data_IF_309784858919
#
_entry.id   IF_309784858919
#
_cell.length_a   1.000
_cell.length_b   1.000
_cell.length_c   1.000
_cell.angle_alpha   90.00
_cell.angle_beta   90.00
_cell.angle_gamma   90.00
#
_symmetry.space_group_name_H-M   'P 1'
#
loop_
_entity.id
_entity.type
_entity.pdbx_description
1 polymer ?
#
# COMPACT_ATOMS: atom_id res chain seq x y z
N UNK A 1 50.35 -33.25 27.16
CA UNK A 1 50.01 -32.09 28.40
C UNK A 1 49.39 -30.90 28.33
N UNK A 2 49.54 -30.06 27.00
CA UNK A 2 48.23 -29.16 26.94
C UNK A 2 47.58 -29.53 26.29
N UNK A 3 47.23 -30.40 25.65
CA UNK A 3 46.19 -31.12 24.97
C UNK A 3 44.86 -32.21 26.16
N UNK A 4 46.22 -32.26 26.84
CA UNK A 4 45.13 -33.49 27.92
C UNK A 4 44.39 -32.87 28.97
N UNK A 5 44.62 -31.55 28.92
CA UNK A 5 44.44 -30.50 29.99
C UNK A 5 42.85 -29.67 29.26
N UNK A 6 43.11 -29.41 28.29
CA UNK A 6 42.29 -29.05 27.26
C UNK A 6 40.90 -30.15 27.26
N UNK A 7 41.36 -30.96 26.88
CA UNK A 7 40.54 -32.51 27.14
C UNK A 7 39.50 -32.42 28.09
N UNK A 8 39.99 -32.07 29.53
CA UNK A 8 39.51 -32.60 30.31
C UNK A 8 38.85 -31.23 31.11
N UNK A 9 39.28 -30.06 30.31
CA UNK A 9 38.28 -28.72 30.42
C UNK A 9 36.85 -28.61 29.76
N UNK A 10 36.94 -29.63 28.74
CA UNK A 10 36.00 -29.54 28.04
C UNK A 10 36.41 -28.18 26.66
N UNK A 11 37.17 -27.17 26.86
CA UNK A 11 37.33 -26.20 26.03
C UNK A 11 37.11 -26.05 24.19
N UNK A 12 37.73 -27.58 23.87
CA UNK A 12 37.16 -28.25 22.41
C UNK A 12 35.80 -28.26 22.16
N UNK A 13 34.81 -28.35 22.88
CA UNK A 13 33.45 -28.05 22.61
C UNK A 13 33.06 -26.64 22.53
N UNK A 14 33.30 -25.83 23.01
CA UNK A 14 33.39 -24.50 23.32
C UNK A 14 33.90 -23.81 21.63
N UNK A 15 34.75 -24.05 21.52
CA UNK A 15 35.62 -24.14 20.31
C UNK A 15 35.25 -24.60 19.36
N UNK A 16 34.99 -25.33 19.07
CA UNK A 16 34.38 -26.06 17.93
C UNK A 16 32.94 -25.54 17.76
N UNK A 17 32.27 -25.10 19.21
CA UNK A 17 30.27 -24.29 18.95
C UNK A 17 30.80 -22.87 17.87
N UNK A 18 31.60 -22.33 19.00
CA UNK A 18 32.02 -21.03 18.70
C UNK A 18 32.61 -20.85 17.08
N UNK A 19 33.30 -21.62 16.68
CA UNK A 19 33.89 -21.71 15.13
C UNK A 19 32.73 -22.01 14.29
N UNK A 20 31.77 -23.30 15.02
CA UNK A 20 30.59 -23.63 13.89
C UNK A 20 29.68 -22.14 13.93
N UNK A 21 29.33 -21.56 14.84
CA UNK A 21 28.60 -19.94 14.77
C UNK A 21 29.16 -19.05 14.18
N UNK A 22 30.52 -19.18 14.46
CA UNK A 22 31.41 -18.24 13.57
C UNK A 22 31.25 -18.66 11.87
N UNK A 23 31.09 -20.00 11.56
CA UNK A 23 30.61 -20.28 10.03
C UNK A 23 29.98 -20.22 9.35
N UNK A 24 28.57 -20.66 10.91
CA UNK A 24 27.29 -19.97 10.10
C UNK A 24 26.80 -18.11 9.70
N UNK A 25 27.57 -17.83 10.81
CA UNK A 25 27.78 -16.33 10.21
C UNK A 25 28.32 -15.71 9.14
N UNK A 26 29.71 -16.67 8.73
CA UNK A 26 30.23 -16.54 7.48
C UNK A 26 29.33 -16.61 6.16
N UNK A 27 28.45 -17.67 6.28
CA UNK A 27 27.60 -18.15 5.33
C UNK A 27 26.50 -17.08 5.06
N UNK A 28 26.17 -16.06 5.68
CA UNK A 28 25.50 -14.75 5.26
C UNK A 28 25.92 -13.92 4.44
N UNK A 29 26.48 -14.39 3.03
CA UNK A 29 27.58 -13.83 2.10
C UNK A 29 27.10 -14.13 0.76
N UNK A 30 25.15 -14.98 1.03
CA UNK A 30 24.54 -14.40 -0.30
C UNK A 30 23.90 -12.93 0.43
N UNK A 31 23.85 -11.44 -0.68
CA UNK A 31 23.54 -10.46 0.18
C UNK A 31 22.55 -10.46 1.10
N UNK A 32 23.02 -9.71 1.93
CA UNK A 32 22.83 -9.48 3.41
C UNK A 32 21.27 -8.92 3.74
N UNK A 33 20.62 -8.72 2.57
CA UNK A 33 19.98 -7.93 2.44
C UNK A 33 18.59 -8.50 2.15
N UNK A 34 18.53 -9.97 1.87
CA UNK A 34 17.80 -11.26 1.59
C UNK A 34 16.45 -11.67 2.83
N UNK A 35 15.16 -11.17 2.50
CA UNK A 35 14.44 -11.33 3.30
C UNK A 35 14.05 -10.31 4.38
N UNK A 36 14.57 -9.16 4.54
CA UNK A 36 14.68 -7.72 4.72
C UNK A 36 12.87 -7.22 4.02
N UNK A 37 12.20 -6.48 4.53
CA UNK A 37 11.01 -5.79 3.92
C UNK A 37 11.46 -4.53 3.26
N UNK A 38 11.08 -3.92 2.59
CA UNK A 38 10.93 -2.31 1.97
C UNK A 38 9.89 -1.41 2.05
N UNK A 39 9.86 -0.63 3.42
CA UNK A 39 9.09 0.13 3.84
C UNK A 39 8.02 1.24 2.71
N UNK A 40 8.07 1.00 1.26
CA UNK A 40 7.76 1.53 0.64
C UNK A 40 6.80 0.92 -0.47
N UNK A 41 6.01 1.57 -1.20
CA UNK A 41 5.15 0.79 -2.65
C UNK A 41 5.84 0.68 -3.40
N UNK A 42 5.62 -0.34 -4.35
CA UNK A 42 6.42 -0.87 -5.62
C UNK A 42 6.17 0.09 -6.73
N UNK A 43 5.10 1.08 -6.57
CA UNK A 43 4.89 1.98 -7.59
C UNK A 43 6.28 2.83 -7.56
N UNK A 44 6.13 3.15 -6.26
CA UNK A 44 7.49 4.25 -5.98
C UNK A 44 8.97 3.41 -6.76
N UNK A 45 9.20 2.25 -6.98
CA UNK A 45 10.22 1.91 -7.30
C UNK A 45 10.54 1.68 -8.86
N UNK A 46 9.10 1.68 -9.84
CA UNK A 46 8.56 1.60 -11.29
C UNK A 46 9.70 2.74 -12.46
N UNK A 47 10.52 3.64 -11.73
CA UNK A 47 11.39 4.57 -12.24
C UNK A 47 12.82 3.77 -12.62
N UNK A 48 13.09 4.60 -14.02
CA UNK A 48 14.49 3.86 -14.18
C UNK A 48 15.90 4.46 -13.37
N UNK A 49 15.53 5.07 -12.06
CA UNK A 49 16.34 5.69 -11.26
C UNK A 49 17.07 4.55 -10.04
N UNK A 50 17.91 4.44 -9.47
CA UNK A 50 18.82 3.98 -8.45
C UNK A 50 17.92 4.43 -7.32
N UNK A 51 17.54 3.77 -6.43
CA UNK A 51 17.03 4.56 -5.11
C UNK A 51 18.34 3.83 -3.93
N UNK A 52 18.60 4.48 -3.29
CA UNK A 52 20.15 4.07 -1.56
C UNK A 52 18.64 3.46 -0.94
N UNK A 53 18.83 2.84 -0.29
CA UNK A 53 18.01 2.57 0.66
C UNK A 53 18.79 2.18 1.84
N UNK A 54 18.14 2.69 2.95
CA UNK A 54 18.95 3.09 4.46
C UNK A 54 17.90 2.30 5.50
N UNK A 55 18.41 1.52 6.68
CA UNK A 55 17.71 0.53 7.31
C UNK A 55 17.05 1.62 8.38
N UNK A 56 15.56 1.75 8.38
CA UNK A 56 14.67 2.50 9.66
C UNK A 56 15.41 2.40 10.74
N UNK A 57 15.57 3.60 11.51
CA UNK A 57 15.77 3.26 13.45
C UNK A 57 14.81 2.93 13.82
N UNK A 58 15.29 1.69 14.86
CA UNK A 58 14.60 0.99 15.18
C UNK A 58 15.18 0.77 16.98
N UNK A 59 14.43 0.53 17.79
CA UNK A 59 14.96 0.57 19.24
C UNK A 59 15.86 -1.01 19.10
N UNK A 60 16.78 -1.11 19.88
CA UNK A 60 17.69 -2.43 20.02
C UNK A 60 17.23 -3.49 20.88
N UNK A 61 16.01 -3.29 21.50
CA UNK A 61 15.27 -4.33 22.17
C UNK A 61 14.05 -4.53 21.47
N UNK A 62 13.38 -3.67 20.37
CA UNK A 62 12.22 -3.62 19.80
C UNK A 62 12.38 -5.27 19.29
N UNK A 63 11.28 -5.84 19.50
CA UNK A 63 11.50 -6.95 18.51
C UNK A 63 10.59 -7.70 17.40
N UNK A 64 10.44 -6.05 16.32
CA UNK A 64 10.40 -5.83 15.00
C UNK A 64 11.15 -6.31 13.51
N UNK A 65 10.35 -6.37 12.87
CA UNK A 65 11.55 -6.48 11.53
C UNK A 65 12.24 -5.42 11.40
N UNK A 66 13.19 -5.40 10.33
CA UNK A 66 14.38 -4.66 9.84
C UNK A 66 13.43 -4.34 8.54
N UNK A 67 13.44 -3.04 8.56
CA UNK A 67 12.65 -2.11 7.33
C UNK A 67 13.70 -1.38 6.54
N UNK A 68 13.87 -1.82 5.36
CA UNK A 68 14.93 -0.43 4.52
C UNK A 68 13.33 0.69 3.85
N UNK A 69 13.98 1.89 4.10
CA UNK A 69 13.62 2.87 3.52
C UNK A 69 14.34 3.71 2.63
N UNK A 70 14.33 4.27 1.45
CA UNK A 70 14.64 5.93 1.22
C UNK A 70 14.63 7.33 1.29
N UNK A 71 15.32 7.46 2.72
CA UNK A 71 15.14 9.06 2.62
C UNK A 71 14.31 10.16 1.86
N UNK A 72 14.42 10.11 0.78
CA UNK A 72 13.80 10.83 -0.33
C UNK A 72 12.65 10.49 -0.58
N UNK A 73 12.14 9.30 -0.08
CA UNK A 73 11.19 9.20 -0.65
C UNK A 73 9.97 8.74 0.33
N UNK A 74 10.89 8.97 1.41
CA UNK A 74 9.77 9.30 3.22
C UNK A 74 9.68 10.77 2.86
N UNK A 75 10.40 11.28 2.71
CA UNK A 75 10.49 12.80 3.26
C UNK A 75 9.65 13.35 1.52
N UNK A 76 9.08 13.01 0.78
CA UNK A 76 8.16 13.09 -0.37
C UNK A 76 6.98 12.62 0.09
N UNK A 77 6.98 11.53 0.55
CA UNK A 77 5.33 10.78 0.52
C UNK A 77 4.84 11.68 2.08
N UNK A 78 6.05 11.89 3.28
CA UNK A 78 5.52 13.19 4.13
C UNK A 78 5.03 14.23 3.68
N UNK A 79 5.46 15.31 2.70
CA UNK A 79 5.18 16.07 1.89
C UNK A 79 3.69 16.11 1.40
N UNK A 80 4.07 15.15 0.34
CA UNK A 80 2.37 15.07 -0.17
C UNK A 80 1.07 14.66 0.81
N UNK A 81 1.22 13.77 1.85
CA UNK A 81 0.27 14.15 2.47
C UNK A 81 -0.17 14.69 3.49
N UNK A 82 0.94 15.54 4.04
CA UNK A 82 0.74 17.07 4.53
C UNK A 82 -0.34 18.05 3.87
N UNK A 83 0.17 18.24 2.54
CA UNK A 83 -0.60 18.52 1.61
C UNK A 83 -2.08 18.39 1.26
N UNK A 84 -1.87 17.42 1.19
CA UNK A 84 -3.39 16.32 1.50
C UNK A 84 -4.34 16.53 2.41
N UNK A 85 -3.57 16.77 3.54
CA UNK A 85 -4.16 16.93 4.84
C UNK A 85 -4.71 18.37 5.11
N UNK A 86 -3.68 19.25 4.42
CA UNK A 86 -4.42 20.51 4.36
C UNK A 86 -5.46 20.93 3.52
N UNK A 87 -5.11 20.43 2.11
CA UNK A 87 -6.60 20.37 1.15
C UNK A 87 -7.60 19.55 1.91
N UNK A 88 -7.57 18.74 2.20
CA UNK A 88 -9.01 18.18 3.33
C UNK A 88 -9.47 19.22 4.58
N UNK A 89 -8.62 19.90 5.16
CA UNK A 89 -8.71 20.55 6.11
C UNK A 89 -9.82 22.06 5.71
N UNK A 90 -8.63 22.25 4.13
CA UNK A 90 -9.24 23.69 3.70
C UNK A 90 -11.11 23.34 3.45
N UNK A 91 -11.44 21.93 2.67
CA UNK A 91 -12.65 21.80 2.30
C UNK A 91 -13.58 21.38 3.46
N UNK A 92 -13.55 21.13 4.68
CA UNK A 92 -14.03 21.44 5.69
C UNK A 92 -14.19 22.39 6.60
N UNK A 93 -13.35 24.11 5.95
CA UNK A 93 -13.90 25.13 6.49
C UNK A 93 -15.03 25.70 5.81
N UNK A 94 -15.31 25.03 4.98
CA UNK A 94 -16.82 25.56 3.94
C UNK A 94 -17.96 24.82 4.49
N UNK A 95 -18.38 25.59 5.73
CA UNK A 95 -19.33 25.34 6.91
C UNK A 95 -21.04 25.37 6.49
N UNK A 96 -21.08 25.70 5.12
CA UNK A 96 -22.31 26.16 4.38
C UNK A 96 -21.89 25.05 2.84
N UNK A 97 -21.43 24.47 2.65
CA UNK A 97 -21.58 23.32 1.15
C UNK A 97 -22.58 22.71 1.51
N UNK A 98 -23.57 23.14 0.97
CA UNK A 98 -24.56 22.04 0.30
C UNK A 98 -24.79 21.37 -0.80
N UNK A 99 -24.93 19.95 -0.93
CA UNK A 99 -25.12 19.50 -1.93
C UNK A 99 -26.05 19.91 -3.04
N UNK A 100 -25.79 18.92 -4.32
CA UNK A 100 -26.17 19.86 -5.53
C UNK A 100 -28.48 19.11 -5.26
N UNK A 101 -28.56 18.92 -4.52
CA UNK A 101 -30.08 18.43 -3.87
C UNK A 101 -30.34 19.16 -2.35
N UNK A 102 -29.22 20.55 -1.67
CA UNK A 102 -30.11 21.13 -0.94
C UNK A 102 -29.92 20.68 1.03
N UNK A 103 -28.77 19.15 0.70
CA UNK A 103 -28.50 18.68 2.05
C UNK A 103 -27.22 19.37 2.18
N UNK A 104 -27.08 19.82 3.67
CA UNK A 104 -25.80 20.07 4.20
C UNK A 104 -24.34 18.74 4.18
N UNK A 105 -23.61 18.99 3.69
CA UNK A 105 -22.64 18.49 3.08
C UNK A 105 -21.86 17.44 4.97
N UNK A 106 -22.28 16.02 5.12
CA UNK A 106 -21.36 15.73 6.75
C UNK A 106 -20.22 15.61 5.88
N UNK A 107 -19.46 16.63 6.76
CA UNK A 107 -17.43 16.07 6.76
C UNK A 107 -17.52 15.22 7.98
N UNK A 108 -17.56 13.91 7.89
CA UNK A 108 -17.18 13.46 9.20
C UNK A 108 -16.39 14.03 10.48
N UNK A 109 -16.91 13.55 11.28
CA UNK A 109 -16.49 14.11 12.35
C UNK A 109 -15.14 15.22 12.65
N UNK A 110 -14.00 13.96 12.33
CA UNK A 110 -12.35 14.98 12.16
C UNK A 110 -11.78 13.52 11.59
N UNK A 111 -11.69 13.75 10.28
CA UNK A 111 -10.45 13.12 9.61
C UNK A 111 -9.27 13.29 10.30
N UNK A 112 -8.60 13.83 10.38
CA UNK A 112 -7.44 14.19 11.04
C UNK A 112 -6.91 12.68 12.12
N UNK A 113 -8.20 12.61 12.88
CA UNK A 113 -7.80 11.91 14.08
C UNK A 113 -8.46 9.76 13.20
N UNK A 114 -9.35 9.92 12.40
CA UNK A 114 -9.28 8.57 11.68
C UNK A 114 -8.23 8.16 11.02
N UNK A 115 -7.43 8.72 10.22
CA UNK A 115 -5.97 8.41 9.69
C UNK A 115 -4.41 8.39 11.18
N UNK A 116 -4.89 8.52 11.93
CA UNK A 116 -4.15 8.53 13.15
C UNK A 116 -4.46 7.29 13.64
N UNK A 117 -5.54 7.37 14.24
CA UNK A 117 -5.96 6.28 14.69
C UNK A 117 -5.45 4.47 14.49
N UNK A 118 -5.99 5.03 13.28
CA UNK A 118 -5.24 3.03 12.20
C UNK A 118 -3.61 3.15 12.25
N UNK A 119 -3.21 3.94 12.39
CA UNK A 119 -1.80 4.15 11.74
C UNK A 119 -1.58 4.22 10.68
N UNK A 120 -0.37 4.84 10.29
CA UNK A 120 0.20 5.21 8.64
C UNK A 120 0.52 3.33 7.79
N UNK A 121 -0.94 3.20 7.35
CA UNK A 121 -0.85 1.93 6.64
C UNK A 121 -0.13 2.58 4.86
N UNK A 122 1.52 2.22 5.26
CA UNK A 122 2.50 2.15 4.27
C UNK A 122 2.42 1.10 3.57
N UNK A 123 2.16 0.87 2.28
CA UNK A 123 2.85 -0.01 1.39
C UNK A 123 4.27 -0.95 1.66
N UNK A 124 4.34 -2.28 1.82
CA UNK A 124 5.96 -2.72 2.19
C UNK A 124 5.67 -4.02 1.70
N UNK A 125 6.92 -4.47 1.04
CA UNK A 125 7.11 -5.32 0.28
C UNK A 125 8.36 -6.20 0.91
N UNK A 126 8.64 -7.51 0.70
CA UNK A 126 9.63 -8.43 1.10
C UNK A 126 10.43 -8.78 0.51
N UNK A 127 12.16 -8.75 -0.01
CA UNK A 127 12.66 -8.97 -0.72
C UNK A 127 13.37 -10.46 -0.72
N UNK A 128 13.48 -11.18 -1.85
CA UNK A 128 13.80 -12.62 -2.00
C UNK A 128 15.02 -13.13 -0.74
N UNK A 129 15.29 -14.38 -0.90
CA UNK A 129 16.43 -14.59 -0.73
C UNK A 129 17.63 -13.86 -1.28
N UNK A 130 17.89 -13.57 -2.02
CA UNK A 130 18.98 -12.79 -3.12
C UNK A 130 18.74 -11.60 -2.99
N UNK A 131 17.91 -11.22 -1.76
CA UNK A 131 17.93 -9.49 -2.20
C UNK A 131 17.03 -8.99 -3.36
N UNK A 132 16.68 -9.32 -3.92
CA UNK A 132 15.98 -8.83 -4.76
C UNK A 132 14.73 -9.00 -5.08
N UNK A 133 13.72 -8.30 -6.04
CA UNK A 133 12.40 -8.15 -5.81
C UNK A 133 12.05 -7.92 -7.71
N UNK A 134 11.54 -8.57 -8.55
CA UNK A 134 10.98 -8.98 -9.44
C UNK A 134 9.73 -7.59 -9.65
N UNK A 135 9.81 -6.73 -10.01
CA UNK A 135 8.54 -5.98 -10.17
C UNK A 135 7.60 -6.29 -11.62
N UNK A 136 8.69 -6.34 -12.27
CA UNK A 136 7.89 -6.66 -13.91
C UNK A 136 7.14 -7.89 -13.96
N UNK A 137 7.34 -8.68 -13.22
CA UNK A 137 6.84 -10.42 -12.65
C UNK A 137 5.18 -9.90 -12.08
N UNK A 138 5.55 -9.03 -11.28
CA UNK A 138 4.29 -8.48 -10.30
C UNK A 138 3.31 -7.87 -10.94
N UNK A 139 3.88 -6.30 -11.97
CA UNK A 139 3.12 -5.86 -12.83
C UNK A 139 2.40 -7.03 -13.90
N UNK A 140 3.61 -8.02 -14.36
CA UNK A 140 2.84 -8.66 -15.28
C UNK A 140 1.19 -9.58 -14.73
N UNK A 141 1.41 -9.87 -13.83
CA UNK A 141 0.47 -11.23 -12.86
C UNK A 141 -0.39 -10.02 -12.84
N UNK A 142 -0.51 -8.62 -11.99
CA UNK A 142 -1.27 -8.02 -12.37
C UNK A 142 -2.21 -7.38 -13.06
N UNK A 143 -1.54 -7.54 -14.74
CA UNK A 143 -2.18 -7.00 -15.81
C UNK A 143 -3.33 -8.43 -16.10
N UNK A 144 -2.59 -9.25 -15.78
CA UNK A 144 -3.39 -10.43 -15.95
C UNK A 144 -4.71 -10.60 -15.46
N UNK A 145 -4.70 -10.66 -13.98
CA UNK A 145 -5.36 -10.46 -12.94
C UNK A 145 -6.49 -9.64 -13.47
N UNK A 146 -6.26 -8.31 -13.69
CA UNK A 146 -7.44 -7.76 -14.41
C UNK A 146 -8.18 -8.06 -15.53
N UNK A 147 -7.01 -8.73 -16.28
CA UNK A 147 -7.94 -8.98 -17.65
C UNK A 147 -8.89 -10.22 -17.67
N UNK A 148 -8.73 -10.87 -16.75
CA UNK A 148 -9.15 -12.34 -15.98
C UNK A 148 -10.58 -11.91 -15.23
N UNK A 149 -10.20 -10.56 -14.44
CA UNK A 149 -11.30 -10.08 -13.34
C UNK A 149 -12.35 -9.63 -14.93
N UNK A 150 -12.23 -8.88 -15.66
CA UNK A 150 -12.91 -8.06 -17.02
C UNK A 150 -13.73 -9.09 -17.43
N UNK A 151 -13.11 -10.25 -18.01
CA UNK A 151 -14.10 -11.14 -18.80
C UNK A 151 -14.77 -12.14 -17.98
N UNK A 152 -14.48 -12.07 -16.59
CA UNK A 152 -15.46 -12.82 -15.80
C UNK A 152 -16.63 -12.01 -15.53
N UNK A 153 -16.52 -10.90 -15.70
CA UNK A 153 -18.01 -9.66 -15.42
C UNK A 153 -18.64 -9.70 -17.21
N UNK A 154 -19.74 -9.73 -17.00
CA UNK A 154 -20.75 -9.38 -18.31
C UNK A 154 -20.52 -7.45 -18.23
N UNK A 155 -20.35 -7.16 -19.02
CA UNK A 155 -19.79 -5.33 -19.37
C UNK A 155 -21.58 -5.10 -20.14
N UNK A 156 -22.36 -4.89 -19.02
CA UNK A 156 -23.36 -4.75 -20.02
C UNK A 156 -23.43 -2.65 -20.12
N UNK A 157 -23.59 -2.38 -21.24
CA UNK A 157 -24.31 -0.76 -21.20
C UNK A 157 -24.95 -0.65 -20.91
N UNK A 158 -25.17 0.94 -20.44
CA UNK A 158 -26.13 1.41 -19.54
C UNK A 158 -26.80 2.09 -21.04
N UNK A 159 -27.06 2.10 -21.97
CA UNK A 159 -28.02 2.42 -23.15
C UNK A 159 -29.48 2.78 -22.87
N UNK A 160 -29.46 3.56 -22.17
CA UNK A 160 -30.88 4.11 -22.07
C UNK A 160 -31.94 4.13 -23.01
N UNK A 161 -32.65 3.89 -23.37
CA UNK A 161 -33.75 3.62 -24.57
C UNK A 161 -34.77 5.41 -24.24
N UNK A 162 -34.10 5.70 -25.68
CA UNK A 162 -34.94 7.15 -25.73
C UNK A 162 -36.49 7.16 -25.21
N UNK A 163 -36.87 7.83 -24.30
CA UNK A 163 -37.95 8.34 -23.68
C UNK A 163 -38.97 8.16 -25.35
N UNK A 164 -39.72 7.10 -24.78
CA UNK A 164 -41.15 8.08 -26.11
C UNK A 164 -42.22 8.75 -25.63
N UNK A 165 -42.31 9.54 -26.49
CA UNK A 165 -43.91 10.73 -25.43
C UNK A 165 -45.05 9.62 -25.49
N UNK A 166 -45.72 9.64 -24.29
CA UNK A 166 -46.90 8.87 -24.13
C UNK A 166 -48.04 9.75 -25.04
N UNK A 167 -48.55 9.87 -26.31
CA UNK A 167 -49.76 10.79 -26.80
C UNK A 167 -50.93 9.88 -26.67
N UNK A 168 -51.79 9.35 -25.79
CA UNK A 168 -52.51 8.64 -25.26
C UNK A 168 -53.71 9.49 -24.60
N UNK A 169 -53.18 10.69 -24.62
CA UNK A 169 -54.43 11.99 -24.15
C UNK A 169 -55.35 13.01 -24.80
N UNK A 170 -55.71 12.66 -25.81
CA UNK A 170 -56.17 13.55 -26.77
C UNK A 170 -57.55 13.01 -27.31
N UNK A 171 -58.48 12.16 -27.33
CA UNK A 171 -59.57 12.13 -27.47
C UNK A 171 -60.55 13.43 -27.60
N UNK A 172 -60.85 13.95 -28.84
CA UNK A 172 -61.36 15.20 -28.80
C UNK A 172 -62.72 14.82 -28.41
N UNK A 173 -63.35 14.91 -27.24
CA UNK A 173 -64.77 14.67 -26.75
C UNK A 173 -64.90 15.85 -25.63
N UNK A 174 -64.90 16.75 -26.13
CA UNK A 174 -65.83 18.07 -25.80
C UNK A 174 -65.88 18.97 -26.85
N UNK A 175 -66.77 18.39 -27.86
CA UNK A 175 -67.85 19.62 -28.49
C UNK A 175 -68.41 19.87 -28.48
N UNK A 176 -68.69 20.30 -27.08
CA UNK A 176 -70.47 21.68 -26.92
C UNK A 176 -70.48 21.83 -27.74
N UNK A 177 -71.35 21.88 -28.91
CA UNK A 177 -72.02 22.70 -29.89
C UNK A 177 -73.45 23.12 -28.76
N UNK A 178 -73.63 24.02 -28.65
CA UNK A 178 -74.80 24.94 -28.06
C UNK A 178 -75.52 26.03 -29.43
N UNK A 179 -76.68 25.49 -29.15
CA UNK A 179 -77.97 26.18 -30.40
C UNK A 179 -79.62 25.70 -29.92
#
# INVERSE_FOLDING_TARGET
MLDEMDEEFGVNTIIADEKAKQVKKRNVKSSGTGGLVVGHSKEAFAGFKDHILVLEDKGVLDEGEEVLVDPNLKDSERYARNVELKKRKELMKGFDDVDEFGNPKSYGVLPKYDEELEGIKKEKFRLDERGGYDLEKDERDNRMRKELEIAGKTLVSLDMDKFQVGSEFYTKVDSFFFV
#
